data_IF_079800065542
#
_entry.id   IF_079800065542
#
_cell.length_a   1.000
_cell.length_b   1.000
_cell.length_c   1.000
_cell.angle_alpha   90.00
_cell.angle_beta   90.00
_cell.angle_gamma   90.00
#
_symmetry.space_group_name_H-M   'P 1'
#
loop_
_entity.id
_entity.type
_entity.pdbx_description
1 polymer ?
#
# COMPACT_ATOMS: atom_id res chain seq x y z
N UNK A 1 -5.39 18.04 -63.00
CA UNK A 1 -6.21 17.30 -61.80
C UNK A 1 -5.46 16.39 -61.32
N UNK A 2 -4.06 16.82 -60.32
CA UNK A 2 -3.39 15.47 -59.68
C UNK A 2 -2.83 16.14 -58.51
N UNK A 3 -3.54 16.53 -57.29
CA UNK A 3 -2.97 16.88 -56.17
C UNK A 3 -3.71 16.91 -55.15
N UNK A 4 -4.87 15.93 -54.93
CA UNK A 4 -5.86 15.80 -53.70
C UNK A 4 -6.11 14.50 -53.09
N UNK A 5 -4.92 13.49 -53.75
CA UNK A 5 -4.85 12.08 -53.11
C UNK A 5 -4.31 11.96 -52.26
N UNK A 6 -2.80 12.80 -51.71
CA UNK A 6 -1.96 12.88 -50.91
C UNK A 6 -1.93 13.30 -49.84
N UNK A 7 -3.18 14.27 -49.37
CA UNK A 7 -3.44 14.85 -48.19
C UNK A 7 -4.45 13.87 -47.66
N UNK A 8 -5.14 13.36 -48.54
CA UNK A 8 -6.26 12.59 -47.74
C UNK A 8 -5.86 11.17 -47.46
N UNK A 9 -4.60 10.71 -47.54
CA UNK A 9 -3.59 9.12 -47.00
C UNK A 9 -3.34 9.34 -46.01
N UNK A 10 -2.62 10.83 -45.51
CA UNK A 10 -2.08 11.66 -44.39
C UNK A 10 -2.86 11.70 -43.05
N UNK A 11 -4.20 12.57 -43.74
CA UNK A 11 -5.06 12.53 -42.33
C UNK A 11 -5.64 11.17 -41.89
N UNK A 12 -6.17 9.99 -42.87
CA UNK A 12 -6.39 8.59 -42.62
C UNK A 12 -5.51 8.42 -41.41
N UNK A 13 -3.83 7.86 -41.88
CA UNK A 13 -3.08 7.63 -40.87
C UNK A 13 -2.89 8.38 -39.13
N UNK A 14 -3.15 9.77 -39.28
CA UNK A 14 -3.29 10.52 -38.10
C UNK A 14 -4.50 10.20 -37.51
N UNK A 15 -5.77 10.13 -37.84
CA UNK A 15 -7.04 9.54 -36.88
C UNK A 15 -6.73 7.60 -37.01
N UNK A 16 -6.13 7.19 -37.34
CA UNK A 16 -5.68 6.16 -36.99
C UNK A 16 -4.74 5.98 -35.49
N UNK A 17 -3.64 6.86 -35.71
CA UNK A 17 -2.99 6.81 -34.02
C UNK A 17 -3.75 7.51 -32.74
N UNK A 18 -4.55 8.30 -33.45
CA UNK A 18 -5.51 9.07 -32.71
C UNK A 18 -6.54 7.79 -31.68
N UNK A 19 -7.19 7.15 -32.78
CA UNK A 19 -7.91 6.04 -32.02
C UNK A 19 -7.40 4.65 -31.03
N UNK A 20 -6.03 4.53 -31.48
CA UNK A 20 -4.79 3.97 -31.30
C UNK A 20 -4.88 3.94 -29.59
N UNK A 21 -4.35 5.55 -29.21
CA UNK A 21 -3.97 5.84 -28.20
C UNK A 21 -5.42 5.93 -26.97
N UNK A 22 -5.96 6.56 -27.83
CA UNK A 22 -7.48 6.45 -26.97
C UNK A 22 -7.69 4.59 -25.90
N UNK A 23 -6.80 3.96 -26.65
CA UNK A 23 -7.07 2.86 -25.93
C UNK A 23 -5.92 1.52 -25.06
N UNK A 24 -4.86 2.95 -24.72
CA UNK A 24 -4.27 2.99 -23.62
C UNK A 24 -3.88 4.46 -22.69
N UNK A 25 -4.30 3.99 -21.23
CA UNK A 25 -3.76 4.90 -20.43
C UNK A 25 -2.73 5.39 -20.32
N UNK A 26 -2.03 6.45 -20.59
CA UNK A 26 -0.83 7.11 -20.19
C UNK A 26 -0.76 8.47 -19.78
N UNK A 27 -1.03 9.05 -18.70
CA UNK A 27 -0.38 9.88 -18.04
C UNK A 27 -0.23 11.54 -18.19
N UNK A 28 -0.54 12.26 -17.35
CA UNK A 28 -0.96 13.52 -17.34
C UNK A 28 0.41 14.48 -18.10
N UNK A 29 1.36 13.83 -17.78
CA UNK A 29 3.14 14.27 -17.82
C UNK A 29 3.14 14.29 -19.70
N UNK A 30 2.63 13.92 -20.53
CA UNK A 30 3.04 13.92 -22.21
C UNK A 30 2.24 15.14 -22.47
N UNK A 31 1.57 15.41 -21.96
CA UNK A 31 0.52 16.96 -22.61
C UNK A 31 1.56 18.18 -21.91
N UNK A 32 2.08 18.60 -21.09
CA UNK A 32 3.23 19.17 -20.71
C UNK A 32 4.04 19.52 -21.81
N UNK A 33 4.95 18.37 -22.04
CA UNK A 33 5.73 18.68 -22.91
C UNK A 33 5.53 18.90 -24.05
N UNK A 34 4.32 17.98 -24.87
CA UNK A 34 3.90 18.72 -26.46
C UNK A 34 3.49 19.73 -26.48
N UNK A 35 2.78 20.18 -25.07
CA UNK A 35 2.76 21.87 -25.42
C UNK A 35 4.04 23.06 -25.52
N UNK A 36 4.98 22.68 -24.09
CA UNK A 36 6.42 23.20 -24.46
C UNK A 36 6.94 22.76 -25.70
N UNK A 37 6.97 22.00 -26.27
CA UNK A 37 7.60 21.80 -27.55
C UNK A 37 7.21 22.35 -28.96
N UNK A 38 5.45 22.88 -28.72
CA UNK A 38 5.24 23.61 -29.71
C UNK A 38 4.78 25.03 -29.29
N UNK A 39 5.18 25.22 -28.17
CA UNK A 39 5.49 26.88 -27.70
C UNK A 39 6.58 27.24 -28.78
N UNK A 40 7.65 26.39 -28.69
CA UNK A 40 8.95 27.08 -28.63
C UNK A 40 9.20 26.14 -30.41
N UNK A 41 9.03 25.85 -31.11
CA UNK A 41 9.24 25.66 -32.90
C UNK A 41 8.61 25.99 -33.71
N UNK A 42 7.13 26.12 -34.06
CA UNK A 42 6.21 27.00 -34.81
C UNK A 42 5.29 27.69 -34.36
N UNK A 43 4.74 28.71 -35.00
CA UNK A 43 3.65 28.90 -35.16
C UNK A 43 2.44 28.25 -35.39
N UNK A 44 1.30 28.23 -34.22
CA UNK A 44 0.40 27.43 -34.28
C UNK A 44 -0.67 28.09 -35.93
N UNK A 45 -1.37 26.99 -36.20
CA UNK A 45 -2.18 27.44 -37.29
C UNK A 45 -3.60 27.77 -37.05
N UNK A 46 -4.32 28.98 -37.35
CA UNK A 46 -5.67 30.00 -36.88
C UNK A 46 -6.67 29.03 -36.71
N UNK A 47 -6.86 28.22 -36.97
CA UNK A 47 -8.08 27.33 -36.51
C UNK A 47 -7.86 26.37 -35.03
N UNK A 48 -7.33 27.01 -34.36
CA UNK A 48 -7.37 26.31 -32.63
C UNK A 48 -7.54 27.52 -31.51
N UNK A 49 -7.66 28.73 -32.08
CA UNK A 49 -7.83 30.07 -31.34
C UNK A 49 -9.29 29.68 -30.61
N UNK A 50 -10.53 29.21 -30.89
CA UNK A 50 -11.60 29.01 -30.67
C UNK A 50 -12.25 28.51 -29.49
N UNK A 51 -10.86 27.40 -29.17
CA UNK A 51 -11.42 26.65 -27.87
C UNK A 51 -10.42 26.66 -26.40
N UNK A 52 -9.37 27.93 -26.45
CA UNK A 52 -8.64 28.25 -25.43
C UNK A 52 -9.48 29.36 -24.48
N UNK A 53 -10.20 30.18 -24.68
CA UNK A 53 -10.98 30.79 -24.42
C UNK A 53 -11.39 30.37 -23.14
N UNK A 54 -12.32 29.20 -22.99
CA UNK A 54 -13.23 28.46 -21.69
C UNK A 54 -12.30 27.84 -21.12
N UNK A 55 -10.83 27.71 -21.14
CA UNK A 55 -10.32 26.99 -19.73
C UNK A 55 -8.93 28.08 -19.41
N UNK A 56 -9.32 29.30 -19.88
CA UNK A 56 -8.78 30.40 -19.10
C UNK A 56 -9.07 30.90 -17.66
N UNK A 57 -10.58 30.71 -17.86
CA UNK A 57 -11.07 31.32 -16.63
C UNK A 57 -11.07 30.00 -15.10
N UNK A 58 -10.80 28.97 -15.36
CA UNK A 58 -10.20 27.46 -13.89
C UNK A 58 -9.00 28.08 -13.25
N UNK A 59 -8.18 28.78 -14.53
CA UNK A 59 -6.60 29.33 -14.00
C UNK A 59 -6.42 30.50 -13.01
N UNK A 60 -7.37 31.01 -12.98
CA UNK A 60 -7.02 32.57 -12.38
C UNK A 60 -7.79 32.18 -10.83
N UNK A 61 -8.13 31.48 -10.17
CA UNK A 61 -8.51 30.83 -8.77
C UNK A 61 -7.78 30.06 -8.11
N UNK A 62 -6.51 29.54 -9.05
CA UNK A 62 -5.63 28.97 -8.25
C UNK A 62 -4.58 29.27 -7.92
N UNK A 63 -4.17 30.53 -8.53
CA UNK A 63 -2.82 31.12 -7.93
C UNK A 63 -3.01 32.46 -7.01
N UNK A 64 -3.99 32.54 -5.70
CA UNK A 64 -4.12 33.16 -4.49
C UNK A 64 -4.06 32.59 -3.14
N UNK A 65 -2.53 31.55 -3.02
CA UNK A 65 -2.47 31.24 -1.67
C UNK A 65 -1.29 30.60 -1.64
N UNK A 66 0.43 31.46 -2.07
CA UNK A 66 1.42 30.88 -1.07
C UNK A 66 2.47 31.82 -1.58
N UNK A 67 2.50 33.27 -1.01
CA UNK A 67 4.06 33.61 -0.86
C UNK A 67 4.48 34.22 0.43
N UNK A 68 5.10 33.98 0.42
CA UNK A 68 5.94 34.27 1.97
C UNK A 68 7.53 34.21 1.46
N UNK A 69 8.03 35.44 1.67
CA UNK A 69 8.99 36.04 1.84
C UNK A 69 10.90 35.53 1.22
N UNK A 70 11.24 36.14 0.29
CA UNK A 70 12.59 36.24 0.45
C UNK A 70 13.18 37.05 0.99
N UNK A 71 14.41 36.63 1.31
CA UNK A 71 15.32 37.69 1.77
C UNK A 71 16.70 38.00 1.46
N UNK A 72 17.12 38.58 0.56
CA UNK A 72 18.11 38.57 0.11
C UNK A 72 20.00 38.86 0.88
N UNK A 73 20.93 38.68 0.70
CA UNK A 73 22.79 39.29 0.81
C UNK A 73 23.54 38.32 0.35
N UNK A 74 24.83 38.98 0.06
CA UNK A 74 26.00 38.48 -1.38
C UNK A 74 27.23 38.21 -1.28
N UNK A 75 27.91 38.14 -1.97
CA UNK A 75 29.41 37.49 -2.10
C UNK A 75 30.32 38.35 -1.51
N UNK A 76 31.10 38.18 -0.72
CA UNK A 76 32.55 38.16 -0.98
C UNK A 76 33.98 37.47 -0.19
N UNK A 77 34.93 37.95 -1.21
CA UNK A 77 36.17 36.92 -0.99
C UNK A 77 36.94 37.03 -0.01
N UNK A 78 38.00 36.11 0.78
CA UNK A 78 39.21 36.76 0.85
C UNK A 78 40.07 35.20 1.46
N UNK A 79 41.45 34.81 1.44
CA UNK A 79 42.46 33.96 1.39
C UNK A 79 42.97 33.29 2.75
N UNK A 80 43.80 32.49 2.63
CA UNK A 80 44.12 31.32 3.34
C UNK A 80 45.66 32.32 5.01
N UNK A 81 45.93 31.57 5.30
CA UNK A 81 46.79 30.57 5.79
C UNK A 81 46.59 29.71 7.16
N UNK A 82 47.06 28.43 7.25
CA UNK A 82 47.88 27.67 8.27
C UNK A 82 47.30 26.51 8.85
N UNK A 83 47.83 25.16 8.68
CA UNK A 83 48.10 24.10 9.65
C UNK A 83 48.50 24.00 10.72
N UNK A 84 48.91 23.46 11.76
CA UNK A 84 49.50 21.63 11.63
C UNK A 84 48.69 20.93 12.54
N UNK A 85 49.22 19.47 12.12
CA UNK A 85 48.97 18.25 12.97
C UNK A 85 48.01 17.45 13.06
N UNK A 86 47.87 16.13 12.64
CA UNK A 86 46.94 14.86 13.31
C UNK A 86 46.64 14.32 14.56
N UNK A 87 46.23 13.68 15.11
CA UNK A 87 46.07 11.94 14.62
C UNK A 87 44.98 11.37 14.56
N UNK A 88 44.96 10.46 13.21
CA UNK A 88 44.18 9.25 12.67
C UNK A 88 42.86 8.81 13.35
N UNK A 89 42.12 8.39 12.12
CA UNK A 89 41.28 7.39 12.51
C UNK A 89 40.04 6.78 13.70
N UNK A 90 39.22 7.07 13.16
CA UNK A 90 38.08 5.63 12.94
C UNK A 90 36.51 6.13 12.41
N UNK A 91 36.72 5.99 10.82
CA UNK A 91 36.20 5.68 9.62
C UNK A 91 34.95 4.61 9.90
N UNK A 92 33.88 5.06 11.28
CA UNK A 92 32.85 4.40 10.81
C UNK A 92 32.18 4.11 9.23
N UNK A 93 32.96 3.17 8.92
CA UNK A 93 32.24 2.36 7.57
C UNK A 93 30.61 2.07 8.02
N UNK A 94 29.66 2.76 7.49
CA UNK A 94 28.24 2.22 7.61
C UNK A 94 28.05 1.09 6.56
N UNK A 95 28.41 -0.03 6.70
CA UNK A 95 27.96 -1.11 5.80
C UNK A 95 26.56 -1.26 5.42
N UNK A 96 26.54 -0.75 4.44
CA UNK A 96 25.30 -1.06 3.83
C UNK A 96 24.87 -2.72 4.08
N UNK A 97 24.35 -2.71 4.93
CA UNK A 97 24.30 -4.91 4.86
C UNK A 97 22.51 -4.47 3.88
N UNK A 98 22.68 -4.37 2.04
CA UNK A 98 21.71 -5.16 1.57
C UNK A 98 21.51 -6.53 1.89
N UNK A 99 20.56 -7.32 2.83
CA UNK A 99 20.94 -8.65 3.11
C UNK A 99 19.90 -8.80 1.78
N UNK A 100 19.89 -9.81 0.86
CA UNK A 100 19.45 -10.46 -0.24
C UNK A 100 19.06 -11.55 0.65
N UNK A 101 17.43 -11.91 0.61
CA UNK A 101 17.26 -13.01 1.29
C UNK A 101 17.23 -14.34 0.14
N UNK A 102 18.56 -14.92 0.45
CA UNK A 102 18.93 -16.34 -0.81
C UNK A 102 18.38 -17.34 -0.22
N UNK A 103 16.83 -17.84 -0.12
CA UNK A 103 16.72 -18.59 0.14
C UNK A 103 17.40 -19.84 -0.69
N UNK A 104 18.25 -20.93 -0.29
CA UNK A 104 18.24 -22.16 -1.10
C UNK A 104 17.48 -22.81 -1.51
N UNK A 105 17.55 -22.76 -2.86
CA UNK A 105 16.60 -23.72 -3.61
C UNK A 105 16.85 -24.95 -3.36
N UNK A 106 15.71 -26.01 -4.09
CA UNK A 106 15.86 -27.35 -4.51
C UNK A 106 16.07 -26.90 -6.00
N UNK A 107 17.14 -27.82 -6.95
CA UNK A 107 16.94 -28.03 -8.04
C UNK A 107 15.80 -28.65 -8.79
N UNK A 108 15.18 -27.88 -9.67
CA UNK A 108 14.42 -28.29 -10.22
C UNK A 108 14.76 -28.66 -11.97
N UNK A 109 14.60 -29.30 -12.58
CA UNK A 109 15.48 -30.15 -14.09
C UNK A 109 15.05 -29.21 -15.22
N UNK A 110 14.46 -28.31 -15.22
CA UNK A 110 13.55 -26.92 -15.88
C UNK A 110 14.31 -25.82 -15.46
N UNK A 111 15.51 -24.93 -16.23
CA UNK A 111 16.46 -24.21 -15.68
C UNK A 111 15.49 -22.91 -16.19
N UNK A 112 14.06 -22.72 -15.40
CA UNK A 112 13.13 -21.45 -14.83
C UNK A 112 13.40 -21.57 -13.23
N UNK A 113 14.19 -20.12 -13.32
CA UNK A 113 14.34 -19.56 -11.66
C UNK A 113 12.92 -18.78 -11.53
N UNK A 114 12.35 -19.55 -10.36
CA UNK A 114 10.89 -19.79 -9.98
C UNK A 114 11.21 -18.03 -8.79
N UNK A 115 11.06 -16.69 -9.39
CA UNK A 115 11.17 -15.71 -8.31
C UNK A 115 10.09 -15.68 -7.50
N UNK A 116 9.96 -16.12 -6.41
CA UNK A 116 9.36 -15.69 -5.44
C UNK A 116 9.29 -14.12 -4.73
N UNK A 117 7.86 -14.01 -5.08
CA UNK A 117 7.57 -12.41 -4.87
C UNK A 117 7.21 -12.55 -3.37
N UNK A 118 7.82 -11.78 -2.72
CA UNK A 118 7.12 -11.94 -1.02
C UNK A 118 6.12 -10.87 -0.88
N UNK A 119 5.27 -12.08 0.29
CA UNK A 119 4.34 -11.01 0.54
C UNK A 119 4.16 -10.03 1.87
N UNK A 120 3.24 -8.98 1.93
CA UNK A 120 3.51 -8.52 3.15
C UNK A 120 1.88 -8.64 4.09
N UNK A 121 2.09 -9.11 5.16
CA UNK A 121 1.17 -8.98 5.58
C UNK A 121 1.08 -8.58 7.07
N UNK A 122 -0.07 -7.20 6.89
CA UNK A 122 -0.01 -6.39 8.23
C UNK A 122 -1.75 -6.16 8.92
N UNK A 123 -1.17 -6.39 10.31
CA UNK A 123 -1.99 -6.39 10.98
C UNK A 123 -2.02 -4.88 11.48
N UNK A 124 -3.56 -4.48 11.40
CA UNK A 124 -3.74 -2.84 11.76
C UNK A 124 -4.29 -3.17 13.46
N UNK A 125 -3.55 -2.07 14.41
CA UNK A 125 -3.79 -1.86 15.85
C UNK A 125 -2.94 -1.13 16.35
N UNK A 126 -3.55 -0.87 17.51
CA UNK A 126 -2.79 0.68 18.40
C UNK A 126 -1.45 0.28 19.70
N UNK A 127 -0.36 0.83 18.93
CA UNK A 127 0.68 0.02 19.78
C UNK A 127 0.16 0.28 21.62
N UNK A 128 1.32 -0.39 22.43
CA UNK A 128 0.95 -0.11 23.79
C UNK A 128 0.38 -0.97 25.07
N UNK A 129 0.56 -1.22 25.94
CA UNK A 129 -0.22 -1.92 26.45
C UNK A 129 -1.88 -1.79 26.94
N UNK A 130 -2.26 -0.26 27.06
CA UNK A 130 -3.58 0.16 27.07
C UNK A 130 -4.40 -0.02 26.03
N UNK A 131 -3.64 -0.89 24.87
CA UNK A 131 -4.45 -1.63 23.96
C UNK A 131 -4.32 -3.20 23.52
N UNK A 132 -4.29 -3.44 24.56
CA UNK A 132 -3.97 -4.92 24.28
C UNK A 132 -4.95 -5.30 24.46
N UNK A 133 -5.43 -6.74 23.81
CA UNK A 133 -6.78 -7.29 24.14
C UNK A 133 -8.17 -6.36 23.68
N UNK A 134 -8.21 -5.13 23.14
CA UNK A 134 -8.71 -4.24 22.64
C UNK A 134 -9.10 -4.97 21.30
N UNK A 135 -10.67 -4.64 21.11
CA UNK A 135 -11.35 -5.25 19.51
C UNK A 135 -10.51 -4.43 18.43
N UNK A 136 -10.43 -3.64 18.61
CA UNK A 136 -9.55 -2.44 17.33
C UNK A 136 -8.32 -3.01 17.09
N UNK A 137 -7.31 -3.91 18.08
CA UNK A 137 -6.01 -4.51 17.94
C UNK A 137 -5.94 -5.98 17.72
N UNK A 138 -7.21 -6.52 17.02
CA UNK A 138 -7.44 -7.99 16.25
C UNK A 138 -6.43 -7.91 15.15
N UNK A 139 -5.76 -7.22 14.60
CA UNK A 139 -4.85 -7.37 13.44
C UNK A 139 -3.89 -7.41 14.14
N UNK A 140 -3.59 -7.25 15.51
CA UNK A 140 -2.17 -7.47 16.20
C UNK A 140 -2.24 -8.49 16.37
N UNK A 141 -3.36 -9.30 17.15
CA UNK A 141 -3.23 -10.40 17.78
C UNK A 141 -3.13 -11.86 16.45
N UNK A 142 -3.91 -11.36 15.25
CA UNK A 142 -3.26 -12.36 14.27
C UNK A 142 -2.05 -12.13 13.68
N UNK A 143 -1.59 -11.16 13.68
CA UNK A 143 -0.02 -11.21 13.16
C UNK A 143 0.73 -12.15 13.98
N UNK A 144 0.45 -11.59 15.70
CA UNK A 144 1.21 -12.72 16.22
C UNK A 144 0.73 -14.12 16.59
N UNK A 145 -0.28 -14.31 15.99
CA UNK A 145 -0.84 -15.91 15.87
C UNK A 145 -0.04 -16.68 14.48
N UNK A 146 -0.24 -15.75 13.23
CA UNK A 146 0.73 -16.36 12.37
C UNK A 146 2.13 -16.69 12.70
N UNK A 147 3.02 -15.64 13.06
CA UNK A 147 4.11 -15.57 14.00
C UNK A 147 4.50 -16.49 14.32
N UNK A 148 3.62 -16.69 15.49
CA UNK A 148 3.86 -18.03 16.55
C UNK A 148 3.80 -19.13 15.80
N UNK A 149 2.54 -19.64 15.26
CA UNK A 149 2.53 -20.59 14.10
C UNK A 149 3.78 -21.15 13.23
N UNK A 150 4.61 -19.76 12.57
CA UNK A 150 4.69 -20.22 11.35
C UNK A 150 6.84 -20.25 12.21
N UNK A 151 7.09 -19.46 13.50
CA UNK A 151 8.14 -19.77 14.16
C UNK A 151 8.81 -18.73 13.49
N UNK A 152 7.87 -17.71 13.22
CA UNK A 152 8.43 -15.87 12.98
C UNK A 152 9.12 -15.14 14.20
N UNK A 153 10.03 -14.59 14.59
CA UNK A 153 10.53 -13.56 15.59
C UNK A 153 9.92 -12.13 14.86
N UNK A 154 9.28 -11.69 15.67
CA UNK A 154 9.13 -10.43 14.99
C UNK A 154 9.60 -8.98 15.81
N UNK A 155 11.30 -9.26 15.88
CA UNK A 155 12.52 -7.99 16.58
C UNK A 155 13.16 -7.07 15.57
N UNK A 156 12.45 -6.57 14.44
CA UNK A 156 12.91 -5.77 13.48
C UNK A 156 12.06 -5.15 13.52
N UNK A 157 12.80 -3.21 13.68
CA UNK A 157 12.06 -2.22 13.51
C UNK A 157 12.74 -1.29 12.51
N UNK A 158 11.08 -1.51 11.58
CA UNK A 158 11.98 -0.67 10.03
C UNK A 158 10.65 -0.20 9.56
N UNK A 159 10.58 1.35 9.21
CA UNK A 159 9.73 2.23 8.75
C UNK A 159 8.06 2.51 9.91
N UNK A 160 9.14 2.61 11.34
CA UNK A 160 7.85 2.73 12.00
C UNK A 160 6.78 1.52 12.07
N UNK A 161 7.59 0.51 12.10
CA UNK A 161 6.95 -0.92 12.52
C UNK A 161 7.60 -1.97 13.08
N UNK A 162 7.57 -3.00 13.91
CA UNK A 162 7.86 -4.31 14.17
C UNK A 162 7.48 -5.32 13.21
N UNK A 163 8.31 -5.89 12.81
CA UNK A 163 8.45 -6.83 11.69
C UNK A 163 9.38 -8.03 11.54
N UNK A 164 8.75 -8.99 11.18
CA UNK A 164 8.83 -10.28 11.53
C UNK A 164 9.47 -10.86 9.69
N UNK A 165 10.60 -11.25 9.10
CA UNK A 165 10.87 -12.56 8.22
C UNK A 165 10.43 -13.80 8.67
N UNK A 166 9.77 -14.72 7.32
CA UNK A 166 9.82 -15.69 7.46
C UNK A 166 9.38 -16.54 6.14
N UNK A 167 8.65 -17.44 5.89
CA UNK A 167 8.29 -17.84 4.80
C UNK A 167 6.68 -18.92 5.50
N UNK A 168 6.11 -18.69 4.67
CA UNK A 168 5.47 -20.18 4.37
C UNK A 168 5.21 -21.18 2.91
N UNK A 169 5.59 -22.34 3.68
CA UNK A 169 6.62 -23.19 2.65
C UNK A 169 7.40 -22.56 1.64
N UNK A 170 7.57 -22.44 0.67
CA UNK A 170 8.47 -21.79 -0.21
C UNK A 170 8.78 -20.14 -0.21
N UNK A 171 7.23 -19.44 -0.13
CA UNK A 171 7.12 -18.10 -0.20
C UNK A 171 7.64 -17.23 1.02
N UNK A 172 8.34 -16.28 0.98
CA UNK A 172 8.79 -15.95 1.39
C UNK A 172 7.30 -14.51 2.08
N UNK A 173 7.68 -14.50 3.75
CA UNK A 173 6.43 -13.62 4.33
C UNK A 173 7.15 -12.65 4.85
N UNK A 174 6.65 -11.44 5.23
CA UNK A 174 6.93 -10.25 5.62
C UNK A 174 5.69 -10.01 6.93
N UNK A 175 5.85 -10.34 7.77
CA UNK A 175 5.12 -9.73 9.08
C UNK A 175 5.03 -8.54 9.78
N UNK A 176 3.89 -7.36 9.59
CA UNK A 176 4.49 -6.47 10.25
C UNK A 176 2.88 -6.09 11.23
N UNK A 177 3.43 -5.50 12.26
CA UNK A 177 2.91 -4.48 13.43
C UNK A 177 2.94 -2.85 12.90
N UNK A 178 2.51 -2.04 12.35
CA UNK A 178 2.82 -0.46 12.88
C UNK A 178 2.96 0.10 13.78
N UNK A 179 3.56 0.54 14.58
CA UNK A 179 4.07 1.04 15.49
C UNK A 179 3.63 2.45 15.48
N UNK A 180 2.84 2.90 14.73
CA UNK A 180 2.31 4.48 14.88
C UNK A 180 1.24 4.18 15.58
N UNK A 181 0.60 5.47 15.29
CA UNK A 181 -1.50 5.20 15.70
C UNK A 181 -2.10 4.94 14.84
N UNK A 182 -3.27 3.83 14.91
CA UNK A 182 -4.25 3.35 13.74
C UNK A 182 -4.27 4.20 12.17
N UNK A 183 -4.78 5.34 12.62
CA UNK A 183 -4.70 6.85 11.67
C UNK A 183 -3.94 6.98 10.59
N UNK A 184 -2.12 6.97 11.03
CA UNK A 184 -1.05 6.71 10.55
C UNK A 184 -0.81 5.15 10.40
N UNK A 185 -1.67 4.36 9.97
CA UNK A 185 -1.10 3.44 9.77
C UNK A 185 -0.58 3.15 8.29
N UNK A 186 -1.04 3.87 7.37
CA UNK A 186 -0.25 4.04 6.06
C UNK A 186 1.29 4.46 5.91
N UNK A 187 1.90 4.90 6.94
CA UNK A 187 2.71 5.63 7.32
C UNK A 187 3.98 4.68 6.98
N UNK A 188 3.43 3.49 7.83
CA UNK A 188 4.48 2.39 7.63
C UNK A 188 4.08 1.53 6.98
N UNK A 189 3.21 1.03 5.98
CA UNK A 189 2.59 0.33 5.36
C UNK A 189 3.36 0.62 3.70
N UNK A 190 3.05 2.04 3.37
CA UNK A 190 3.99 1.82 1.70
C UNK A 190 5.12 2.60 2.30
N UNK A 191 5.94 2.85 3.31
CA UNK A 191 7.57 2.67 2.99
C UNK A 191 8.00 1.39 2.82
N UNK A 192 7.22 0.32 3.96
CA UNK A 192 7.76 -1.34 3.61
C UNK A 192 7.06 -1.33 2.40
N UNK A 193 6.03 -1.51 1.68
CA UNK A 193 6.08 -2.35 0.26
C UNK A 193 6.98 -1.75 -0.57
N UNK A 194 7.93 -0.40 -0.56
CA UNK A 194 8.08 0.20 -1.39
C UNK A 194 9.82 -0.59 -0.98
N UNK A 195 10.05 -0.09 0.19
CA UNK A 195 11.49 -1.16 0.36
C UNK A 195 11.67 -2.55 0.07
N UNK A 196 10.89 -3.18 -0.19
CA UNK A 196 10.79 -4.89 -0.07
C UNK A 196 10.67 -5.12 -1.53
N UNK A 197 9.56 -3.65 -2.77
CA UNK A 197 9.33 -4.15 -3.55
C UNK A 197 8.28 -5.08 -3.64
N UNK A 198 7.20 -5.29 -2.66
CA UNK A 198 6.27 -5.49 -2.31
C UNK A 198 5.03 -5.51 -3.70
N UNK A 199 4.38 -5.95 -4.43
CA UNK A 199 3.40 -5.60 -5.29
C UNK A 199 2.01 -5.53 -4.68
N UNK A 200 1.18 -4.99 -4.86
CA UNK A 200 -0.18 -4.58 -4.56
C UNK A 200 -1.11 -5.65 -3.44
N UNK A 201 -0.97 -7.04 -4.85
CA UNK A 201 -1.69 -8.11 -4.80
C UNK A 201 -1.43 -8.94 -3.88
N UNK A 202 0.12 -8.70 -3.51
CA UNK A 202 0.93 -9.19 -1.94
C UNK A 202 0.88 -8.95 -0.86
N UNK A 203 -0.05 -7.33 -0.46
CA UNK A 203 -0.10 -6.85 0.21
C UNK A 203 -1.32 -7.12 0.89
N UNK A 204 -1.45 -8.21 2.10
CA UNK A 204 -2.40 -8.82 2.75
C UNK A 204 -2.72 -7.82 4.17
N UNK A 205 -3.55 -6.68 4.41
CA UNK A 205 -3.93 -5.93 5.41
C UNK A 205 -5.26 -6.67 6.16
N UNK A 206 -4.84 -6.97 7.22
CA UNK A 206 -5.63 -7.51 8.51
C UNK A 206 -6.18 -6.41 9.76
N UNK A 207 -7.27 -6.90 9.77
CA UNK A 207 -8.31 -5.00 10.51
C UNK A 207 -9.79 -5.76 11.04
N UNK A 208 -10.16 -5.18 12.14
CA UNK A 208 -11.20 -5.46 12.88
C UNK A 208 -12.54 -4.81 11.70
N UNK A 209 -13.72 -5.55 11.50
CA UNK A 209 -14.93 -5.13 10.82
C UNK A 209 -16.04 -5.34 11.63
N UNK A 210 -16.40 -3.93 11.94
CA UNK A 210 -17.82 -4.06 12.86
C UNK A 210 -19.47 -4.93 12.07
N UNK A 211 -19.08 -4.95 10.68
CA UNK A 211 -20.29 -5.05 9.81
C UNK A 211 -20.45 -6.76 9.97
N UNK A 212 -19.23 -7.31 10.55
CA UNK A 212 -18.92 -9.17 10.63
C UNK A 212 -19.56 -9.12 11.72
N UNK A 213 -20.32 -10.28 12.32
CA UNK A 213 -20.30 -10.95 13.73
C UNK A 213 -19.13 -11.29 13.66
N UNK A 214 -19.08 -11.36 15.32
CA UNK A 214 -17.35 -11.34 16.48
C UNK A 214 -17.47 -13.34 15.45
N UNK A 215 -16.06 -12.95 15.65
CA UNK A 215 -15.47 -13.94 14.89
C UNK A 215 -15.59 -14.70 13.74
N UNK A 216 -16.55 -14.11 13.01
CA UNK A 216 -16.83 -14.49 11.60
C UNK A 216 -15.28 -13.78 11.02
N UNK A 217 -14.66 -14.50 9.36
CA UNK A 217 -13.97 -14.21 8.86
C UNK A 217 -13.99 -14.05 7.66
N UNK A 218 -13.74 -12.76 6.50
CA UNK A 218 -13.90 -12.90 5.29
C UNK A 218 -12.41 -12.42 4.75
N UNK A 219 -12.26 -12.94 3.41
CA UNK A 219 -10.97 -12.49 2.71
C UNK A 219 -11.88 -12.21 1.52
N UNK A 220 -10.80 -11.11 1.50
CA UNK A 220 -11.17 -9.99 -0.23
C UNK A 220 -10.34 -9.97 -0.88
N UNK A 221 -10.26 -9.26 -2.37
CA UNK A 221 -8.99 -9.43 -3.02
C UNK A 221 -9.08 -7.91 -3.41
N UNK A 222 -10.21 -7.09 -3.41
CA UNK A 222 -9.60 -5.69 -3.00
C UNK A 222 -11.37 -4.70 -2.00
N UNK A 223 -11.32 -3.81 -1.79
CA UNK A 223 -12.89 -3.34 -1.15
C UNK A 223 -12.18 -1.97 -0.87
N UNK A 224 -13.46 -0.98 -0.34
CA UNK A 224 -13.11 0.32 0.22
C UNK A 224 -12.64 -0.10 2.00
N UNK A 225 -12.63 1.93 2.20
CA UNK A 225 -12.08 1.32 3.83
C UNK A 225 -12.96 1.20 4.48
N UNK A 226 -14.45 0.97 4.38
CA UNK A 226 -15.44 0.57 5.56
C UNK A 226 -15.46 1.47 6.54
N UNK A 227 -15.16 2.65 6.62
CA UNK A 227 -15.09 3.60 8.27
C UNK A 227 -13.89 3.52 8.61
N UNK A 228 -13.25 2.10 8.42
CA UNK A 228 -12.05 1.80 9.10
C UNK A 228 -10.74 3.42 8.93
N UNK A 229 -10.45 4.06 9.77
CA UNK A 229 -9.44 4.75 9.79
C UNK A 229 -8.12 4.32 9.43
N UNK A 230 -7.47 2.95 9.76
CA UNK A 230 -6.92 2.59 9.56
C UNK A 230 -5.91 1.90 8.02
N UNK A 231 -7.51 1.14 7.54
CA UNK A 231 -7.50 1.51 6.07
C UNK A 231 -7.41 2.25 5.51
N UNK A 232 -8.37 3.34 5.16
CA UNK A 232 -8.03 4.68 5.34
C UNK A 232 -6.76 5.45 4.59
N UNK A 233 -6.19 5.34 6.08
CA UNK A 233 -4.38 5.66 5.92
C UNK A 233 -3.54 4.57 4.84
N UNK A 234 -3.90 3.51 4.80
CA UNK A 234 -2.91 2.58 3.92
C UNK A 234 -3.39 2.77 2.95
N UNK A 235 -4.65 3.38 2.71
CA UNK A 235 -5.05 3.49 0.58
C UNK A 235 -4.41 4.91 0.56
N UNK A 236 -4.42 5.61 1.02
CA UNK A 236 -3.85 6.87 1.12
C UNK A 236 -2.28 7.06 0.77
N UNK A 237 -1.17 5.99 1.72
CA UNK A 237 -0.20 5.73 1.57
C UNK A 237 -0.35 4.81 -0.24
N UNK A 238 -0.82 4.53 -0.51
CA UNK A 238 -1.06 3.14 -1.63
C UNK A 238 -1.44 4.27 -2.79
N UNK A 239 -0.88 5.35 -2.64
CA UNK A 239 -1.31 6.22 -4.19
C UNK A 239 -2.91 5.32 -4.59
N UNK A 240 -3.99 5.80 -3.18
CA UNK A 240 -5.36 5.61 -3.05
C UNK A 240 -5.95 4.02 -4.00
N UNK A 241 -5.03 3.20 -4.18
CA UNK A 241 -5.31 1.64 -4.36
C UNK A 241 -6.46 1.30 -3.39
N UNK A 242 -6.98 0.67 -4.44
CA UNK A 242 -7.51 -0.48 -3.51
C UNK A 242 -7.58 -1.84 -3.96
N UNK A 243 -6.93 -2.19 -4.58
CA UNK A 243 -6.63 -3.84 -5.61
C UNK A 243 -5.35 -4.42 -4.32
N UNK A 244 -5.60 -4.43 -3.48
CA UNK A 244 -4.97 -5.05 -2.45
C UNK A 244 -5.96 -6.64 -1.39
N UNK A 245 -5.08 -7.41 -1.04
CA UNK A 245 -6.28 -8.40 -0.29
C UNK A 245 -6.09 -7.97 1.01
N UNK A 246 -7.27 -8.63 1.55
CA UNK A 246 -8.26 -7.80 3.02
C UNK A 246 -8.30 -9.20 4.04
N UNK A 247 -8.06 -9.31 5.15
CA UNK A 247 -8.39 -9.84 5.96
C UNK A 247 -9.29 -9.54 6.96
N UNK A 248 -10.55 -9.32 6.65
CA UNK A 248 -11.42 -8.90 7.59
C UNK A 248 -12.05 -9.55 8.90
N UNK A 249 -11.81 -8.82 10.42
CA UNK A 249 -12.11 -9.99 11.55
C UNK A 249 -13.51 -9.40 12.23
N UNK A 250 -14.68 -9.98 12.05
CA UNK A 250 -15.79 -9.74 12.97
C UNK A 250 -15.48 -9.58 14.09
N UNK A 251 -16.12 -8.48 14.85
CA UNK A 251 -16.53 -7.92 15.78
C UNK A 251 -17.73 -7.70 16.00
N UNK A 252 -18.14 -7.52 15.43
CA UNK A 252 -19.93 -7.15 15.65
C UNK A 252 -20.01 -5.55 15.87
N UNK A 253 -21.32 -5.38 15.92
CA UNK A 253 -21.77 -3.91 15.75
C UNK A 253 -21.54 -3.90 17.28
N UNK A 254 -21.31 -2.40 17.98
CA UNK A 254 -21.44 -1.52 19.51
C UNK A 254 -22.96 -1.99 19.93
N UNK A 255 -23.46 -2.53 21.14
CA UNK A 255 -24.72 -2.48 21.76
C UNK A 255 -25.53 -1.42 21.56
N UNK A 256 -27.30 -1.19 21.22
CA UNK A 256 -27.46 -0.15 21.72
C UNK A 256 -27.15 1.41 20.96
N UNK A 257 -27.37 2.42 21.51
CA UNK A 257 -26.42 3.28 21.30
C UNK A 257 -25.07 3.80 21.63
N UNK A 258 -24.31 2.69 22.05
CA UNK A 258 -22.63 3.18 22.40
C UNK A 258 -22.21 3.36 21.36
N UNK A 259 -21.32 4.77 21.98
CA UNK A 259 -19.93 5.31 21.35
C UNK A 259 -19.10 4.12 20.64
N UNK A 260 -18.69 4.39 19.28
CA UNK A 260 -18.35 3.59 18.17
C UNK A 260 -16.81 3.33 18.71
N UNK A 261 -16.48 4.30 18.83
CA UNK A 261 -14.93 4.35 19.17
C UNK A 261 -14.85 3.43 20.66
N UNK A 262 -15.66 3.98 21.72
CA UNK A 262 -15.41 3.19 22.98
C UNK A 262 -15.53 1.78 23.14
N UNK A 263 -16.55 1.29 21.84
CA UNK A 263 -16.88 -0.13 21.85
C UNK A 263 -15.43 -0.49 21.31
N UNK A 264 -14.67 -0.03 20.44
CA UNK A 264 -13.71 -0.86 19.82
C UNK A 264 -12.62 -0.95 20.93
N UNK A 265 -12.20 0.37 21.60
CA UNK A 265 -11.63 0.40 22.61
C UNK A 265 -11.52 -0.26 23.66
N UNK A 266 -12.72 -1.22 24.04
CA UNK A 266 -12.96 -1.97 24.63
C UNK A 266 -12.67 -3.82 24.16
N UNK A 267 -12.51 -4.83 25.33
CA UNK A 267 -12.09 -5.63 25.36
C UNK A 267 -13.31 -6.51 25.00
N UNK A 268 -13.24 -7.67 24.53
CA UNK A 268 -13.68 -8.86 24.30
C UNK A 268 -14.51 -9.05 25.54
N UNK A 269 -15.48 -9.56 25.85
CA UNK A 269 -15.65 -10.31 27.23
C UNK A 269 -15.76 -12.02 26.90
N UNK A 270 -15.60 -12.03 27.83
CA UNK A 270 -15.27 -14.15 27.86
C UNK A 270 -15.63 -14.72 26.70
N UNK A 271 -16.74 -14.66 26.39
CA UNK A 271 -17.86 -15.31 25.31
C UNK A 271 -17.03 -15.07 23.84
N UNK A 272 -17.02 -13.96 23.77
CA UNK A 272 -16.80 -13.07 22.36
C UNK A 272 -15.54 -13.28 22.15
N UNK A 273 -14.47 -13.85 23.26
CA UNK A 273 -13.16 -13.79 23.36
C UNK A 273 -12.97 -15.88 22.90
N UNK A 274 -13.55 -16.55 23.14
CA UNK A 274 -13.96 -17.75 22.55
C UNK A 274 -13.93 -17.75 21.26
N UNK A 275 -14.69 -17.12 20.88
CA UNK A 275 -15.40 -17.16 19.11
C UNK A 275 -14.06 -16.29 18.35
N UNK A 276 -12.90 -15.36 19.11
CA UNK A 276 -12.36 -15.06 18.28
C UNK A 276 -10.88 -15.62 18.39
N UNK A 277 -10.55 -16.10 19.53
CA UNK A 277 -9.86 -17.13 19.75
C UNK A 277 -9.84 -18.17 18.33
N UNK A 278 -10.81 -19.02 18.19
CA UNK A 278 -10.97 -19.80 17.41
C UNK A 278 -11.04 -18.80 15.52
N UNK A 279 -11.45 -18.13 15.72
CA UNK A 279 -11.11 -17.34 14.11
C UNK A 279 -9.71 -17.15 14.12
N UNK A 280 -8.86 -16.88 15.04
CA UNK A 280 -7.40 -16.55 15.16
C UNK A 280 -6.87 -17.60 14.72
N UNK A 281 -7.48 -18.90 15.09
CA UNK A 281 -6.64 -20.43 14.34
C UNK A 281 -7.08 -20.52 13.18
N UNK A 282 -8.70 -20.35 12.92
CA UNK A 282 -9.08 -20.23 11.32
C UNK A 282 -8.41 -19.28 10.36
N UNK A 283 -8.01 -18.00 10.77
CA UNK A 283 -6.93 -16.86 9.99
C UNK A 283 -5.93 -17.43 9.76
N UNK A 284 -5.24 -18.21 10.46
CA UNK A 284 -4.05 -18.30 10.28
C UNK A 284 -4.15 -19.61 9.05
N UNK A 285 -4.80 -20.25 9.00
CA UNK A 285 -5.11 -21.19 8.23
C UNK A 285 -5.72 -20.79 6.29
N UNK A 286 -6.71 -20.09 6.77
CA UNK A 286 -6.66 -18.90 5.49
C UNK A 286 -5.64 -18.18 4.73
N UNK A 287 -4.94 -17.65 5.92
CA UNK A 287 -3.60 -17.03 5.16
C UNK A 287 -2.48 -17.87 4.69
N UNK A 288 -2.21 -18.85 5.33
CA UNK A 288 -1.45 -20.04 4.61
C UNK A 288 -2.07 -20.27 3.47
N UNK A 289 -3.47 -21.01 3.29
CA UNK A 289 -4.02 -21.18 1.84
C UNK A 289 -3.77 -20.19 0.89
N UNK A 290 -4.20 -18.72 1.45
CA UNK A 290 -4.20 -17.35 0.51
C UNK A 290 -2.61 -17.18 -0.09
N UNK A 291 -1.53 -17.49 0.72
CA UNK A 291 -0.29 -17.62 0.31
C UNK A 291 0.71 -17.94 -0.74
N UNK A 292 0.21 -19.93 -0.56
CA UNK A 292 0.00 -20.75 -1.10
C UNK A 292 -0.73 -21.00 -2.48
N UNK A 293 -1.88 -20.54 -2.56
CA UNK A 293 -2.91 -21.47 -3.66
C UNK A 293 -3.36 -19.44 -4.58
N UNK A 294 -3.53 -18.19 -3.49
CA UNK A 294 -3.86 -17.56 -4.21
C UNK A 294 -5.37 -17.33 -4.17
N UNK A 295 -5.89 -16.40 -4.64
CA UNK A 295 -7.49 -16.35 -4.44
C UNK A 295 -8.36 -17.33 -5.69
N UNK A 296 -8.16 -18.88 -4.92
CA UNK A 296 -8.92 -20.14 -5.43
C UNK A 296 -10.02 -20.57 -5.39
N UNK A 297 -10.55 -21.87 -5.53
CA UNK A 297 -11.55 -22.30 -4.75
C UNK A 297 -11.88 -22.49 -3.05
N UNK A 298 -10.76 -23.00 -2.81
CA UNK A 298 -10.74 -23.07 -1.19
C UNK A 298 -10.88 -21.50 -0.43
N UNK A 299 -10.63 -20.39 -0.98
CA UNK A 299 -10.60 -18.81 0.03
C UNK A 299 -12.27 -18.54 -0.42
N UNK A 300 -13.13 -18.86 -1.45
CA UNK A 300 -14.41 -18.95 -1.78
C UNK A 300 -15.36 -19.87 -1.07
N UNK A 301 -14.70 -20.84 -0.61
CA UNK A 301 -15.55 -21.96 0.13
C UNK A 301 -15.06 -21.84 1.89
N UNK A 302 -14.12 -21.17 2.00
CA UNK A 302 -13.54 -20.29 3.39
C UNK A 302 -14.89 -19.26 3.70
N UNK A 303 -14.95 -18.44 2.56
CA UNK A 303 -15.45 -17.13 2.96
C UNK A 303 -17.16 -17.80 2.75
N UNK A 304 -17.68 -18.80 2.05
CA UNK A 304 -18.71 -19.62 1.95
C UNK A 304 -19.45 -20.21 4.21
N UNK A 305 -18.36 -21.20 4.20
CA UNK A 305 -18.50 -21.43 5.35
C UNK A 305 -18.39 -20.43 6.76
N UNK A 306 -17.43 -19.34 6.74
CA UNK A 306 -17.62 -18.22 7.61
C UNK A 306 -18.69 -17.63 7.98
N UNK A 307 -19.51 -17.51 6.57
CA UNK A 307 -21.59 -16.59 6.08
C UNK A 307 -21.96 -17.96 6.68
N UNK A 308 -22.30 -18.65 6.85
CA UNK A 308 -22.84 -19.63 7.36
C UNK A 308 -22.97 -20.50 9.17
N UNK A 309 -21.34 -19.56 9.04
CA UNK A 309 -20.78 -20.02 11.38
C UNK A 309 -21.97 -19.44 11.25
N UNK A 310 -22.69 -18.05 11.29
CA UNK A 310 -23.31 -17.57 12.49
C UNK A 310 -24.72 -17.97 11.95
N UNK A 311 -25.67 -18.64 10.53
CA UNK A 311 -26.59 -19.10 10.77
C UNK A 311 -27.26 -19.91 11.61
N UNK A 312 -26.19 -20.27 12.59
CA UNK A 312 -26.12 -21.97 13.41
C UNK A 312 -26.84 -21.23 14.78
N UNK A 313 -27.66 -20.44 14.74
CA UNK A 313 -27.87 -19.88 15.89
C UNK A 313 -29.36 -19.96 16.23
#
# INVERSE_FOLDING_TARGET
>A
MMSNTKANQECISILEIINEVERVELHHNYWCILISYFRKHKQLPSSLSLQLSHLQILAQKFSARSMWYAVSAPNCCISYPRRPCSPRFLRKCSVSTSFCVQASLPENNNGAKVEYTPWLIVGLGNPGNKYHGTRHNIGFEMIDSIAKTQGVVMNTIQSKALVGIGSIGEVPILLAKPQAYMNYSGESVGPLAAYYQVPLRHILLVYDEMSLPNGVLRIQPKGGHGYHNGVKSVMGHLDGCREFPRLCIGIGNPPGTMDMKAYLLQRFSTVERHQIDAALDQGVEAVRTLVLNGFDQSITSFNLRQKYKYHKV
#
